data_IF_904474516270
#
_entry.id   IF_904474516270
#
_cell.length_a   1.000
_cell.length_b   1.000
_cell.length_c   1.000
_cell.angle_alpha   90.00
_cell.angle_beta   90.00
_cell.angle_gamma   90.00
#
_symmetry.space_group_name_H-M   'P 1'
#
loop_
_entity.id
_entity.type
_entity.pdbx_description
1 polymer ?
#
# COMPACT_ATOMS: atom_id res chain seq x y z
N UNK A 1 7.81 -6.35 -26.63
CA UNK A 1 8.11 -7.40 -25.72
C UNK A 1 7.29 -7.45 -24.34
N UNK A 2 6.24 -7.86 -23.98
CA UNK A 2 5.90 -8.02 -22.84
C UNK A 2 6.82 -8.90 -21.68
N UNK A 3 7.37 -8.08 -21.06
CA UNK A 3 8.10 -8.92 -19.69
C UNK A 3 6.80 -9.47 -19.11
N UNK A 4 7.66 -10.71 -18.98
CA UNK A 4 6.76 -11.54 -18.14
C UNK A 4 6.56 -10.51 -16.49
N UNK A 5 5.95 -10.66 -15.59
CA UNK A 5 5.60 -10.21 -14.06
C UNK A 5 6.43 -10.94 -13.65
N UNK A 6 7.03 -10.31 -12.84
CA UNK A 6 8.58 -10.06 -11.92
C UNK A 6 8.23 -11.20 -10.04
N UNK A 7 8.01 -12.17 -10.03
CA UNK A 7 7.65 -12.91 -8.65
C UNK A 7 8.96 -13.05 -7.73
N UNK A 8 8.78 -12.49 -6.95
CA UNK A 8 9.82 -13.35 -5.56
C UNK A 8 8.93 -13.86 -4.50
N UNK A 9 9.08 -15.42 -4.46
CA UNK A 9 8.80 -16.10 -3.65
C UNK A 9 9.51 -16.59 -2.25
N UNK A 10 9.31 -16.04 -0.83
CA UNK A 10 9.81 -16.98 0.15
C UNK A 10 9.21 -17.57 0.30
N UNK A 11 9.73 -19.07 0.40
CA UNK A 11 8.70 -20.08 0.93
C UNK A 11 10.11 -21.58 0.60
N UNK A 12 10.28 -22.58 1.92
CA UNK A 12 11.63 -23.32 1.86
C UNK A 12 10.42 -24.92 1.53
N UNK A 13 9.47 -25.18 1.62
CA UNK A 13 8.74 -26.34 1.17
C UNK A 13 8.76 -26.25 -1.10
N UNK A 14 9.78 -26.86 -1.33
CA UNK A 14 9.47 -26.93 -3.12
C UNK A 14 8.35 -27.50 -3.10
N UNK A 15 8.01 -28.34 -2.58
CA UNK A 15 6.52 -28.98 -2.87
C UNK A 15 5.02 -27.87 -3.35
N UNK A 16 5.54 -27.11 -1.92
CA UNK A 16 4.28 -25.75 -1.92
C UNK A 16 4.71 -25.12 -3.12
N UNK A 17 5.85 -24.28 -3.52
CA UNK A 17 6.37 -23.52 -4.41
C UNK A 17 6.14 -24.62 -5.81
N UNK A 18 6.30 -25.19 -6.19
CA UNK A 18 5.38 -26.18 -7.11
C UNK A 18 4.21 -25.96 -7.36
N UNK A 19 2.96 -26.49 -6.51
CA UNK A 19 1.87 -26.59 -5.94
C UNK A 19 1.20 -24.43 -6.85
N UNK A 20 2.31 -23.94 -6.10
CA UNK A 20 1.96 -22.25 -6.35
C UNK A 20 1.93 -21.35 -7.84
N UNK A 21 3.40 -22.34 -7.97
CA UNK A 21 3.90 -21.67 -9.47
C UNK A 21 2.76 -22.87 -10.95
N UNK A 22 2.15 -23.98 -10.39
CA UNK A 22 1.61 -24.49 -11.10
C UNK A 22 0.06 -23.60 -11.41
N UNK A 23 -0.19 -23.60 -9.98
CA UNK A 23 -1.67 -22.65 -9.88
C UNK A 23 -1.85 -21.31 -10.96
N UNK A 24 -1.00 -20.47 -10.38
CA UNK A 24 -0.04 -19.38 -11.50
C UNK A 24 -0.09 -19.65 -12.81
N UNK A 25 0.71 -20.65 -13.26
CA UNK A 25 0.24 -20.95 -14.92
C UNK A 25 -0.91 -21.34 -15.43
N UNK A 26 -2.04 -21.61 -14.77
CA UNK A 26 -3.41 -22.21 -15.13
C UNK A 26 -3.57 -20.99 -15.13
N UNK A 27 -3.91 -19.82 -14.45
CA UNK A 27 -4.72 -19.10 -14.45
C UNK A 27 -4.16 -18.08 -15.79
N UNK A 28 -3.21 -18.18 -16.61
CA UNK A 28 -2.51 -17.80 -17.82
C UNK A 28 -1.83 -16.23 -17.87
N UNK A 29 -1.27 -16.10 -16.25
CA UNK A 29 -0.47 -15.25 -16.23
C UNK A 29 0.93 -15.80 -16.57
N UNK A 30 1.63 -14.63 -17.46
CA UNK A 30 2.98 -14.82 -18.03
C UNK A 30 4.33 -13.94 -16.91
N UNK A 31 4.70 -14.98 -16.11
CA UNK A 31 5.62 -14.25 -15.04
C UNK A 31 6.97 -15.54 -15.13
N UNK A 32 8.23 -15.13 -14.45
CA UNK A 32 9.49 -14.99 -13.96
C UNK A 32 9.21 -15.22 -12.33
N UNK A 33 9.25 -16.56 -11.83
CA UNK A 33 9.12 -16.87 -10.54
C UNK A 33 10.35 -17.09 -9.64
N UNK A 34 11.17 -16.57 -8.71
CA UNK A 34 12.21 -16.35 -8.01
C UNK A 34 11.79 -17.56 -6.59
N UNK A 35 11.93 -18.21 -6.39
CA UNK A 35 12.04 -19.07 -5.04
C UNK A 35 13.00 -18.51 -4.39
N UNK A 36 12.93 -18.11 -3.08
CA UNK A 36 13.97 -18.60 -2.30
C UNK A 36 13.66 -18.38 -0.64
N UNK A 37 14.14 -18.86 -0.25
CA UNK A 37 14.63 -20.07 1.35
C UNK A 37 15.03 -19.23 2.60
N UNK A 38 15.91 -18.26 2.21
CA UNK A 38 16.40 -17.61 3.21
C UNK A 38 16.94 -15.83 3.17
N UNK A 39 16.81 -15.52 4.29
CA UNK A 39 17.00 -14.05 4.57
C UNK A 39 17.82 -13.23 3.72
N UNK A 40 18.98 -13.62 2.85
CA UNK A 40 19.95 -13.43 2.15
C UNK A 40 19.77 -12.91 0.82
N UNK A 41 18.88 -14.57 0.69
CA UNK A 41 18.64 -14.72 -0.79
C UNK A 41 17.10 -13.64 -1.06
N UNK A 42 16.45 -13.06 0.03
CA UNK A 42 15.30 -12.74 -0.23
C UNK A 42 15.89 -10.98 -0.51
N UNK A 43 17.06 -10.76 0.45
CA UNK A 43 17.38 -9.15 0.53
C UNK A 43 17.95 -9.36 -0.82
N UNK A 44 18.89 -10.12 -1.51
CA UNK A 44 19.07 -9.96 -2.85
C UNK A 44 18.32 -9.95 -3.77
N UNK A 45 17.38 -10.71 -3.78
CA UNK A 45 15.82 -10.38 -4.62
C UNK A 45 14.87 -9.40 -5.02
N UNK A 46 15.14 -8.46 -3.78
CA UNK A 46 14.54 -6.89 -3.54
C UNK A 46 15.31 -6.08 -4.90
N UNK A 47 16.91 -6.44 -5.31
CA UNK A 47 16.64 -5.62 -5.87
C UNK A 47 17.97 -6.20 -7.08
N UNK A 48 17.03 -5.69 -8.44
CA UNK A 48 16.40 -5.14 -8.76
C UNK A 48 14.69 -5.35 -8.03
N UNK A 49 13.91 -4.88 -7.90
CA UNK A 49 12.78 -4.72 -7.43
C UNK A 49 11.91 -5.96 -8.28
N UNK A 50 10.94 -6.85 -7.16
CA UNK A 50 10.21 -7.65 -8.22
C UNK A 50 8.75 -6.70 -8.43
N UNK A 51 8.16 -7.37 -9.33
CA UNK A 51 6.79 -6.65 -9.70
C UNK A 51 5.52 -7.45 -8.04
N UNK A 52 5.66 -7.89 -7.44
CA UNK A 52 4.85 -8.60 -6.26
C UNK A 52 5.84 -9.64 -5.62
N UNK A 53 5.48 -9.82 -4.18
CA UNK A 53 5.91 -10.52 -3.46
C UNK A 53 4.97 -11.31 -2.60
N UNK A 54 5.33 -12.91 -2.63
CA UNK A 54 4.44 -13.58 -2.54
C UNK A 54 5.27 -14.24 -1.05
N UNK A 55 4.92 -14.68 0.29
CA UNK A 55 5.99 -14.89 0.93
C UNK A 55 4.27 -16.26 2.02
N UNK A 56 5.43 -17.37 2.27
CA UNK A 56 4.80 -18.06 3.49
C UNK A 56 5.13 -17.42 4.41
N UNK A 57 4.35 -17.63 5.78
CA UNK A 57 4.47 -17.32 6.99
C UNK A 57 5.01 -18.16 7.93
N UNK A 58 5.23 -19.36 7.65
CA UNK A 58 5.65 -20.03 8.73
C UNK A 58 7.09 -20.65 8.57
N UNK A 59 7.84 -20.16 8.38
CA UNK A 59 9.20 -20.01 7.87
C UNK A 59 9.90 -20.07 9.11
N UNK A 60 10.98 -21.07 9.30
CA UNK A 60 11.79 -21.29 10.53
C UNK A 60 12.70 -20.20 10.62
N UNK A 61 13.33 -19.99 9.63
CA UNK A 61 14.78 -18.94 9.88
C UNK A 61 14.80 -17.26 9.43
N UNK A 62 13.48 -17.22 8.98
CA UNK A 62 13.37 -16.14 8.65
C UNK A 62 11.68 -15.33 8.10
N UNK A 63 10.88 -15.62 9.02
CA UNK A 63 9.60 -15.71 9.41
C UNK A 63 9.06 -14.36 7.96
N UNK A 64 7.79 -14.93 7.79
CA UNK A 64 7.14 -13.35 6.74
C UNK A 64 6.59 -12.52 7.22
N UNK A 65 6.30 -12.37 8.35
CA UNK A 65 5.98 -10.81 8.80
C UNK A 65 7.17 -10.34 8.85
N UNK A 66 8.17 -10.83 9.62
CA UNK A 66 10.12 -9.91 9.56
C UNK A 66 10.02 -9.70 7.99
N UNK A 67 10.09 -10.65 6.87
CA UNK A 67 9.88 -10.78 5.36
C UNK A 67 9.15 -9.33 5.11
N UNK A 68 7.62 -9.20 5.56
CA UNK A 68 7.14 -8.14 5.11
C UNK A 68 7.49 -6.60 5.51
N UNK A 69 8.36 -7.02 7.02
CA UNK A 69 8.48 -5.40 7.48
C UNK A 69 9.81 -5.12 6.40
N UNK A 70 10.57 -5.69 6.30
CA UNK A 70 12.06 -5.65 5.30
C UNK A 70 11.60 -5.34 3.79
N UNK A 71 10.55 -5.40 3.26
CA UNK A 71 10.13 -5.37 2.05
C UNK A 71 9.45 -3.78 1.90
N UNK A 72 8.66 -3.54 2.85
CA UNK A 72 8.31 -2.21 2.79
C UNK A 72 9.42 -1.38 3.90
N UNK A 73 10.04 -1.33 4.17
CA UNK A 73 11.46 -0.89 3.93
C UNK A 73 11.80 -0.05 2.68
N UNK A 74 12.12 -1.35 2.36
CA UNK A 74 13.31 -1.37 0.87
C UNK A 74 12.50 -1.29 -0.73
N UNK A 75 11.17 -1.73 -0.53
CA UNK A 75 10.40 -1.26 -2.04
C UNK A 75 8.62 -1.85 -1.57
N UNK A 76 8.52 0.01 -1.09
CA UNK A 76 7.50 -0.01 -0.38
C UNK A 76 5.91 0.11 -1.34
N UNK A 77 5.98 0.11 -2.91
CA UNK A 77 5.67 0.18 -4.03
C UNK A 77 5.26 -1.48 -4.21
N UNK A 78 5.62 -1.58 -3.48
CA UNK A 78 5.99 -3.63 -4.41
C UNK A 78 4.58 -4.34 -3.47
N UNK A 79 3.70 -4.44 -4.45
CA UNK A 79 2.62 -5.76 -2.94
C UNK A 79 2.99 -6.83 -2.44
N UNK A 80 3.01 -7.14 -1.34
CA UNK A 80 2.99 -8.69 -0.72
C UNK A 80 1.89 -9.29 -0.32
N UNK A 81 2.10 -10.66 -0.65
CA UNK A 81 1.06 -11.57 -0.76
C UNK A 81 1.61 -12.44 0.21
N UNK A 82 0.50 -12.68 1.52
CA UNK A 82 0.92 -14.36 1.96
C UNK A 82 0.09 -15.00 1.58
N UNK A 83 0.81 -16.57 1.57
CA UNK A 83 0.81 -17.45 1.38
C UNK A 83 1.16 -18.69 2.54
N UNK A 84 -0.29 -19.17 2.79
CA UNK A 84 -0.13 -19.62 3.81
C UNK A 84 -1.29 -20.56 4.21
N UNK A 85 -0.81 -21.63 5.24
CA UNK A 85 -2.05 -22.78 5.37
C UNK A 85 -2.72 -22.06 6.97
N UNK A 86 -2.36 -21.22 7.48
CA UNK A 86 -3.53 -20.74 8.74
C UNK A 86 -2.91 -19.47 8.85
N UNK A 87 -4.19 -18.55 8.99
CA UNK A 87 -4.01 -16.95 9.00
C UNK A 87 -4.01 -16.72 10.53
N UNK A 88 -3.00 -15.78 10.60
CA UNK A 88 -2.91 -15.36 12.02
C UNK A 88 -3.40 -14.00 12.73
N UNK A 89 -3.74 -13.82 13.94
CA UNK A 89 -4.56 -12.31 14.02
C UNK A 89 -3.59 -10.94 13.72
N UNK A 90 -2.42 -10.98 13.87
CA UNK A 90 -1.12 -10.53 13.72
C UNK A 90 -1.29 -9.58 11.70
N UNK A 91 -1.26 -11.07 11.05
CA UNK A 91 -1.59 -10.67 9.86
C UNK A 91 -3.31 -9.81 9.50
N UNK A 92 -4.29 -10.73 9.94
CA UNK A 92 -5.69 -9.75 9.81
C UNK A 92 -5.17 -8.51 10.31
N UNK A 93 -5.00 -7.99 11.21
CA UNK A 93 -4.60 -6.47 12.00
C UNK A 93 -3.57 -6.32 10.37
N UNK A 94 -2.54 -6.18 10.23
CA UNK A 94 -1.58 -5.67 8.68
C UNK A 94 -2.60 -5.62 7.72
N UNK A 95 -3.47 -6.37 7.38
CA UNK A 95 -4.69 -6.48 6.12
C UNK A 95 -5.32 -5.20 6.30
N UNK A 96 -6.08 -5.12 7.53
CA UNK A 96 -7.04 -3.90 8.34
C UNK A 96 -6.02 -2.81 7.51
N UNK A 97 -4.66 -2.99 8.35
CA UNK A 97 -3.62 -1.46 8.17
C UNK A 97 -3.45 -1.30 7.23
N UNK A 98 -3.69 -1.90 5.46
CA UNK A 98 -3.60 -1.61 4.14
C UNK A 98 -2.16 -2.18 3.88
N UNK A 99 -1.67 -2.59 5.02
CA UNK A 99 0.03 -3.17 4.55
C UNK A 99 0.00 -4.17 4.07
N UNK A 100 -0.42 -5.32 3.60
CA UNK A 100 -0.39 -6.51 3.22
C UNK A 100 -1.74 -6.19 1.98
N UNK A 101 -0.98 -6.80 0.46
CA UNK A 101 -1.89 -6.55 -0.68
C UNK A 101 -3.36 -7.86 -0.42
N UNK A 102 -2.97 -8.57 0.15
CA UNK A 102 -3.85 -9.85 -0.45
C UNK A 102 -2.94 -11.21 0.93
N UNK A 103 -4.10 -12.03 1.22
CA UNK A 103 -3.24 -13.32 1.86
C UNK A 103 -4.11 -14.46 1.22
N UNK A 104 -3.41 -15.80 0.78
CA UNK A 104 -4.32 -16.63 -0.04
C UNK A 104 -3.98 -17.84 0.95
N UNK A 105 -4.64 -19.36 0.92
CA UNK A 105 -4.67 -20.22 1.86
C UNK A 105 -4.28 -21.08 0.59
N UNK A 106 -3.01 -21.89 1.10
CA UNK A 106 -2.28 -22.73 0.43
C UNK A 106 -3.26 -23.85 0.68
N UNK A 107 -4.67 -24.05 0.65
CA UNK A 107 -5.77 -24.96 0.14
C UNK A 107 -6.64 -24.38 -0.43
N UNK A 108 -6.63 -23.18 -0.83
CA UNK A 108 -7.31 -22.41 -1.47
C UNK A 108 -6.92 -21.53 -2.84
N UNK A 109 -5.39 -22.23 -3.48
CA UNK A 109 -4.59 -21.90 -4.22
C UNK A 109 -5.42 -21.05 -5.56
N UNK A 110 -6.69 -21.74 -6.12
CA UNK A 110 -7.43 -21.40 -7.08
C UNK A 110 -7.92 -19.71 -7.31
N UNK A 111 -8.04 -19.18 -5.92
CA UNK A 111 -7.76 -17.85 -5.73
C UNK A 111 -6.87 -16.89 -5.91
N UNK A 112 -5.30 -17.15 -5.48
CA UNK A 112 -3.64 -16.67 -5.92
C UNK A 112 -3.78 -16.08 -7.20
N UNK A 113 -4.56 -16.38 -8.79
CA UNK A 113 -4.01 -15.75 -10.07
C UNK A 113 -5.02 -14.40 -9.80
N UNK A 114 -6.38 -14.53 -9.08
CA UNK A 114 -7.13 -12.88 -8.68
C UNK A 114 -6.08 -12.50 -8.01
N UNK A 115 -6.12 -12.81 -6.77
CA UNK A 115 -5.17 -11.74 -5.75
C UNK A 115 -4.44 -11.01 -6.56
N UNK A 116 -3.31 -12.04 -7.18
CA UNK A 116 -1.88 -11.00 -8.09
C UNK A 116 -2.61 -10.43 -8.65
N UNK A 117 -3.77 -10.36 -9.72
CA UNK A 117 -3.84 -9.45 -11.09
C UNK A 117 -3.97 -8.11 -9.96
N UNK A 118 -4.86 -8.52 -8.95
CA UNK A 118 -5.80 -7.46 -8.24
C UNK A 118 -4.65 -6.51 -7.35
N UNK A 119 -3.90 -6.93 -6.99
CA UNK A 119 -2.82 -6.47 -6.14
C UNK A 119 -1.80 -5.87 -7.25
N UNK A 120 -1.10 -6.40 -8.10
CA UNK A 120 -0.46 -5.77 -9.37
C UNK A 120 -1.46 -4.55 -9.44
N UNK A 121 -2.83 -4.35 -10.10
CA UNK A 121 -3.63 -3.72 -10.54
C UNK A 121 -3.54 -2.18 -9.63
N UNK A 122 -3.76 -2.37 -8.33
CA UNK A 122 -3.57 -1.48 -7.55
C UNK A 122 -2.42 -0.81 -7.33
N UNK A 123 -0.95 -1.63 -7.60
CA UNK A 123 -0.51 -0.96 -7.09
C UNK A 123 0.43 -0.10 -8.62
N UNK A 124 -0.48 -0.46 -9.22
CA UNK A 124 0.42 0.43 -10.89
C UNK A 124 -0.90 1.87 -10.77
N UNK A 125 -1.71 1.59 -9.95
CA UNK A 125 -2.86 2.63 -10.21
C UNK A 125 -2.07 3.58 -8.66
N UNK A 126 -1.28 3.13 -7.88
CA UNK A 126 -0.80 4.12 -6.55
C UNK A 126 0.04 4.30 -6.96
N UNK A 127 0.91 4.32 -8.14
CA UNK A 127 2.40 4.40 -9.01
C UNK A 127 2.12 5.56 -9.66
N UNK A 128 0.94 5.37 -10.52
CA UNK A 128 0.36 6.31 -11.23
C UNK A 128 0.14 7.56 -10.86
N UNK A 129 -0.76 7.05 -9.71
CA UNK A 129 -1.32 8.54 -8.71
C UNK A 129 -0.27 9.25 -8.04
N UNK A 130 0.90 8.62 -7.88
CA UNK A 130 1.90 8.96 -7.12
C UNK A 130 2.87 9.85 -7.84
N UNK A 131 3.09 9.47 -9.42
CA UNK A 131 4.27 9.77 -10.24
C UNK A 131 2.80 11.39 -10.96
N UNK A 132 1.70 11.32 -10.70
CA UNK A 132 1.27 12.62 -10.91
C UNK A 132 0.79 13.20 -10.25
N UNK A 133 1.48 13.28 -8.38
CA UNK A 133 1.34 14.32 -7.67
C UNK A 133 3.04 14.80 -8.17
N UNK A 134 3.96 13.93 -7.95
CA UNK A 134 5.91 14.40 -8.30
C UNK A 134 5.32 15.40 -9.56
N UNK A 135 4.76 15.15 -10.68
CA UNK A 135 4.92 15.67 -12.00
C UNK A 135 3.96 17.02 -11.16
N UNK A 136 2.97 16.95 -10.77
CA UNK A 136 1.73 18.10 -10.95
C UNK A 136 2.59 19.41 -9.48
N UNK A 137 3.41 18.79 -8.58
CA UNK A 137 4.53 19.90 -7.73
C UNK A 137 5.70 19.66 -8.22
N UNK A 138 6.54 19.50 -9.55
CA UNK A 138 7.34 19.56 -9.59
C UNK A 138 8.62 19.13 -8.81
N UNK A 139 8.43 18.23 -7.83
CA UNK A 139 8.84 17.70 -6.82
C UNK A 139 9.86 16.48 -7.21
N UNK A 140 11.41 17.48 -7.19
CA UNK A 140 12.61 16.76 -7.41
C UNK A 140 13.30 15.37 -6.29
N UNK A 141 13.76 14.48 -6.91
CA UNK A 141 14.51 13.51 -6.55
C UNK A 141 14.98 13.94 -5.07
N UNK A 142 14.38 13.17 -3.74
CA UNK A 142 14.78 13.84 -1.93
C UNK A 142 13.83 14.45 -1.68
N UNK A 143 12.71 14.97 -2.79
CA UNK A 143 11.43 15.96 -1.31
C UNK A 143 10.29 15.17 -2.21
N UNK A 144 10.33 13.62 -2.04
CA UNK A 144 9.30 13.07 -2.70
C UNK A 144 8.71 12.76 -0.84
N UNK A 145 7.55 13.56 -0.86
CA UNK A 145 6.56 13.54 0.64
C UNK A 145 6.40 15.31 0.77
N UNK A 146 7.26 16.17 0.67
CA UNK A 146 6.85 17.43 1.32
C UNK A 146 6.26 17.71 -0.08
N UNK A 147 4.72 18.54 0.69
CA UNK A 147 4.33 19.06 -0.69
C UNK A 147 4.36 20.83 0.00
N UNK A 148 4.86 21.82 -0.93
CA UNK A 148 4.50 23.30 -0.46
C UNK A 148 3.43 23.80 -0.53
N UNK A 149 3.55 24.34 1.08
CA UNK A 149 1.94 24.74 1.37
C UNK A 149 2.32 25.94 2.63
N UNK A 150 1.55 27.25 2.39
CA UNK A 150 1.38 28.06 3.02
C UNK A 150 1.37 28.17 4.38
N UNK A 151 2.31 28.21 5.52
CA UNK A 151 2.46 28.26 6.98
C UNK A 151 0.97 28.67 7.01
N UNK A 152 0.36 29.78 7.27
CA UNK A 152 -0.99 30.71 7.83
C UNK A 152 -2.10 30.54 6.95
N UNK A 153 -2.68 30.40 5.33
CA UNK A 153 -4.00 29.85 4.70
C UNK A 153 -3.71 28.30 4.38
N UNK A 154 -2.89 27.55 4.58
CA UNK A 154 -2.87 26.10 4.20
C UNK A 154 -3.34 25.97 2.93
N UNK A 155 -2.92 26.91 1.86
CA UNK A 155 -2.88 26.62 0.32
C UNK A 155 -1.86 25.97 -0.16
N UNK A 156 -1.80 25.32 -1.07
CA UNK A 156 -0.68 24.59 -1.27
C UNK A 156 -0.35 24.95 -2.82
N UNK A 157 1.09 25.07 -2.83
CA UNK A 157 1.40 25.48 -4.69
C UNK A 157 1.80 24.86 -5.50
N UNK A 158 1.27 24.37 -6.30
CA UNK A 158 1.16 23.73 -7.80
C UNK A 158 2.61 24.04 -8.46
N UNK A 159 2.82 23.67 -9.33
CA UNK A 159 4.01 23.42 -10.12
C UNK A 159 3.71 24.56 -11.05
N UNK A 160 2.74 25.01 -11.42
CA UNK A 160 2.72 26.56 -11.79
C UNK A 160 3.19 28.12 -11.51
N UNK A 161 3.85 27.54 -9.93
CA UNK A 161 3.51 28.63 -8.77
C UNK A 161 1.89 29.38 -8.72
N UNK A 162 1.05 28.70 -8.52
CA UNK A 162 -0.02 28.95 -7.96
C UNK A 162 -0.69 28.70 -6.99
N UNK A 163 -0.70 29.28 -5.99
CA UNK A 163 -1.33 28.75 -4.81
C UNK A 163 -2.97 28.53 -4.92
N UNK A 164 -3.43 27.48 -4.58
CA UNK A 164 -4.66 26.82 -4.52
C UNK A 164 -5.30 26.25 -3.34
N UNK A 165 -6.49 25.85 -2.51
CA UNK A 165 -6.94 25.55 -1.59
C UNK A 165 -7.05 23.99 -1.68
N UNK A 166 -6.37 23.43 -0.07
CA UNK A 166 -5.73 22.15 0.03
C UNK A 166 -7.28 21.23 -0.65
N UNK A 167 -8.51 21.47 -0.43
CA UNK A 167 -9.45 20.74 -0.59
C UNK A 167 -9.30 20.40 -2.24
N UNK A 168 -9.12 21.53 -3.53
CA UNK A 168 -9.23 21.49 -4.53
C UNK A 168 -8.31 20.59 -5.00
N UNK A 169 -6.96 20.72 -4.45
CA UNK A 169 -5.82 19.31 -4.62
C UNK A 169 -6.17 17.88 -4.60
N UNK A 170 -6.62 17.90 -3.10
CA UNK A 170 -7.32 16.40 -3.05
C UNK A 170 -8.63 15.93 -3.67
N UNK A 171 -9.32 16.53 -3.95
CA UNK A 171 -10.40 16.61 -5.27
C UNK A 171 -9.62 16.11 -6.35
N UNK A 172 -8.64 16.87 -7.14
CA UNK A 172 -8.04 16.87 -8.64
C UNK A 172 -7.00 15.36 -8.55
N UNK A 173 -6.40 15.36 -7.85
CA UNK A 173 -5.65 14.10 -7.42
C UNK A 173 -6.04 12.99 -6.92
N UNK A 174 -6.29 12.90 -6.35
CA UNK A 174 -7.01 12.02 -5.30
C UNK A 174 -8.47 11.28 -5.34
N UNK A 175 -8.97 11.94 -5.97
CA UNK A 175 -10.94 12.22 -6.04
C UNK A 175 -11.60 12.00 -4.57
N UNK A 176 -10.57 12.83 -3.46
CA UNK A 176 -11.11 12.41 -2.38
C UNK A 176 -12.29 13.77 -2.14
N UNK A 177 -13.21 14.62 -1.64
CA UNK A 177 -14.00 15.17 -0.94
C UNK A 177 -14.34 15.47 0.36
N UNK A 178 -14.05 16.33 1.23
CA UNK A 178 -14.37 17.26 1.90
C UNK A 178 -15.53 16.78 2.50
N UNK A 179 -15.89 16.77 3.75
CA UNK A 179 -17.29 16.84 4.47
C UNK A 179 -16.55 17.87 5.27
N UNK A 180 -17.50 18.86 5.53
CA UNK A 180 -17.29 20.22 6.40
C UNK A 180 -17.88 20.42 7.49
N UNK A 181 -17.63 19.95 8.99
CA UNK A 181 -17.88 20.77 10.13
C UNK A 181 -17.17 20.96 11.23
N UNK A 182 -17.82 21.18 12.58
CA UNK A 182 -16.49 22.32 13.27
C UNK A 182 -16.30 20.72 14.49
N UNK A 183 -14.87 20.93 15.01
CA UNK A 183 -14.79 19.73 15.74
C UNK A 183 -15.23 20.60 17.18
N UNK A 184 -15.24 19.64 18.19
CA UNK A 184 -15.47 20.12 19.41
C UNK A 184 -14.76 21.40 20.31
N UNK A 185 -13.15 21.59 20.05
CA UNK A 185 -12.71 23.05 19.90
C UNK A 185 -13.30 23.75 19.64
N UNK A 186 -13.82 24.05 18.25
CA UNK A 186 -14.23 24.89 17.35
C UNK A 186 -15.40 25.43 17.60
N UNK A 187 -16.39 24.39 17.82
CA UNK A 187 -18.20 24.70 18.31
C UNK A 187 -18.19 25.83 18.72
N UNK A 188 -17.74 25.96 20.38
CA UNK A 188 -17.84 27.03 21.53
C UNK A 188 -17.23 28.34 21.11
N UNK A 189 -16.58 28.37 19.67
CA UNK A 189 -15.88 29.84 19.35
C UNK A 189 -16.73 30.36 17.99
N UNK A 190 -17.85 29.37 17.51
CA UNK A 190 -18.53 29.56 16.45
C UNK A 190 -19.78 29.44 17.00
N UNK A 191 -20.44 28.73 17.87
CA UNK A 191 -22.22 28.48 18.82
C UNK A 191 -21.51 28.56 20.26
N UNK A 192 -21.53 30.01 20.63
CA UNK A 192 -21.28 29.93 22.09
C UNK A 192 -22.14 29.73 23.00
N UNK A 193 -22.51 28.63 24.19
CA UNK A 193 -23.50 28.71 24.76
C UNK A 193 -23.99 29.54 25.12
N UNK A 194 -25.70 29.63 24.90
CA UNK A 194 -26.36 30.56 25.46
C UNK A 194 -26.49 30.61 26.71
N UNK A 195 -26.00 31.86 27.48
CA UNK A 195 -26.45 32.46 28.42
C UNK A 195 -27.80 31.79 28.98
N UNK A 196 -28.31 30.94 30.21
CA UNK A 196 -29.57 30.98 30.22
C UNK A 196 -30.17 32.49 31.24
N UNK A 197 -31.16 33.23 30.14
CA UNK A 197 -31.82 34.17 30.74
C UNK A 197 -31.78 33.88 32.07
N UNK A 198 -31.75 35.02 32.46
CA UNK A 198 -31.74 35.05 33.84
C UNK A 198 -33.85 35.29 34.37
N UNK A 199 -33.97 33.91 35.46
CA UNK A 199 -35.26 33.69 35.44
C UNK A 199 -36.03 34.91 36.25
N UNK A 200 -36.67 35.56 35.87
CA UNK A 200 -37.25 36.78 36.36
C UNK A 200 -37.84 36.07 38.15
N UNK A 201 -37.11 36.62 39.06
CA UNK A 201 -37.96 36.43 40.47
C UNK A 201 -38.86 37.04 40.83
#
# INVERSE_FOLDING_TARGET
MNQGIKILYLEDDPGDAVRVEHKLRESGLEFELLRVESRDAFMAGLEPPPDVILSDHGLPSFDGLTAFGTAREKCPEVPFIFVTNALTREMEIEKLLGGVADYVRKDELDYLGVALRHALREAREWRLRRQRIKEYFNLSPGQAGMLPICSHCKKIRNNKNQWQPLEFFFLENLNIRFTHGLCPECTPKFFPPQNPSPSDG
#
